data_IF_385715785645
#
_entry.id   IF_385715785645
#
_cell.length_a   1.000
_cell.length_b   1.000
_cell.length_c   1.000
_cell.angle_alpha   90.00
_cell.angle_beta   90.00
_cell.angle_gamma   90.00
#
_symmetry.space_group_name_H-M   'P 1'
#
loop_
_entity.id
_entity.type
_entity.pdbx_description
1 polymer ?
#
# COMPACT_ATOMS: atom_id res chain seq x y z
N UNK A 1 28.44 7.38 1.49
CA UNK A 1 26.92 7.10 1.02
C UNK A 1 27.09 7.01 -0.39
N UNK A 2 26.61 5.72 -1.21
CA UNK A 2 26.69 6.03 -2.45
C UNK A 2 25.48 6.93 -3.10
N UNK A 3 25.59 8.14 -3.76
CA UNK A 3 24.49 8.68 -4.56
C UNK A 3 23.99 7.86 -5.58
N UNK A 4 22.40 8.16 -5.25
CA UNK A 4 22.10 7.05 -6.37
C UNK A 4 22.22 7.55 -7.65
N UNK A 5 22.44 6.58 -8.51
CA UNK A 5 22.69 6.69 -10.10
C UNK A 5 21.44 6.19 -10.67
N UNK A 6 20.32 6.99 -10.62
CA UNK A 6 19.25 6.96 -11.23
C UNK A 6 19.81 7.12 -13.06
N UNK A 7 19.44 5.84 -13.69
CA UNK A 7 19.98 5.82 -14.72
C UNK A 7 19.18 7.22 -15.22
N UNK A 8 20.65 8.48 -16.27
CA UNK A 8 19.93 8.97 -17.09
C UNK A 8 19.10 9.15 -18.15
N UNK A 9 17.94 8.48 -18.19
CA UNK A 9 16.63 8.08 -19.26
C UNK A 9 15.58 9.34 -18.56
N UNK A 10 15.88 10.84 -19.64
CA UNK A 10 15.19 11.34 -20.06
C UNK A 10 13.27 11.05 -19.87
N UNK A 11 12.85 10.56 -18.79
CA UNK A 11 11.45 11.01 -18.89
C UNK A 11 10.57 12.42 -19.00
N UNK A 12 10.13 12.64 -20.09
CA UNK A 12 9.83 13.97 -20.19
C UNK A 12 9.47 14.59 -18.88
N UNK A 13 9.79 15.52 -18.83
CA UNK A 13 9.92 16.75 -17.84
C UNK A 13 8.61 17.39 -17.21
N UNK A 14 7.94 16.47 -17.42
CA UNK A 14 6.19 16.47 -16.96
C UNK A 14 6.48 16.34 -15.46
N UNK A 15 7.71 16.47 -14.56
CA UNK A 15 7.77 16.61 -12.97
C UNK A 15 7.63 17.78 -12.87
N UNK A 16 7.28 18.88 -13.41
CA UNK A 16 7.45 20.25 -13.10
C UNK A 16 6.29 20.68 -12.08
N UNK A 17 5.26 19.37 -11.97
CA UNK A 17 4.59 19.64 -10.58
C UNK A 17 5.20 20.62 -9.47
N UNK A 18 4.90 21.85 -8.68
CA UNK A 18 4.85 21.95 -7.21
C UNK A 18 4.37 21.12 -6.50
N UNK A 19 5.39 21.13 -5.27
CA UNK A 19 4.85 20.44 -4.25
C UNK A 19 3.68 20.26 -3.94
N UNK A 20 2.74 20.93 -4.05
CA UNK A 20 1.34 21.38 -4.04
C UNK A 20 0.40 19.99 -5.34
N UNK A 21 0.87 19.74 -6.45
CA UNK A 21 0.69 19.35 -6.99
C UNK A 21 1.30 17.61 -6.87
N UNK A 22 2.30 17.67 -6.49
CA UNK A 22 2.67 15.96 -5.92
C UNK A 22 1.63 15.29 -5.08
N UNK A 23 1.06 16.76 -3.82
CA UNK A 23 0.33 15.82 -2.71
C UNK A 23 -1.19 15.47 -3.43
N UNK A 24 -1.56 16.12 -4.08
CA UNK A 24 -2.64 16.28 -5.45
C UNK A 24 -2.53 15.05 -5.85
N UNK A 25 -1.59 14.83 -6.50
CA UNK A 25 -1.31 13.49 -7.13
C UNK A 25 -1.30 11.76 -6.70
N UNK A 26 -0.56 12.38 -5.18
CA UNK A 26 -0.70 11.35 -4.29
C UNK A 26 -2.33 10.89 -3.88
N UNK A 27 -3.05 12.10 -3.59
CA UNK A 27 -4.24 11.48 -3.02
C UNK A 27 -4.39 11.13 -3.86
N UNK A 28 -4.74 11.34 -5.51
CA UNK A 28 -5.54 10.88 -6.30
C UNK A 28 -5.28 9.33 -6.48
N UNK A 29 -4.21 9.40 -6.77
CA UNK A 29 -3.53 7.64 -7.14
C UNK A 29 -4.19 7.23 -5.87
N UNK A 30 -4.20 7.53 -4.86
CA UNK A 30 -4.78 6.77 -3.67
C UNK A 30 -5.89 6.39 -3.81
N UNK A 31 -6.68 7.66 -3.40
CA UNK A 31 -8.11 6.79 -3.47
C UNK A 31 -8.96 7.33 -4.74
N UNK A 32 -8.62 7.97 -5.85
CA UNK A 32 -9.57 8.25 -6.71
C UNK A 32 -9.73 6.82 -7.56
N UNK A 33 -9.48 5.51 -8.43
CA UNK A 33 -9.60 4.52 -8.42
C UNK A 33 -10.50 3.85 -7.36
N UNK A 34 -10.30 3.60 -5.79
CA UNK A 34 -11.15 3.18 -5.36
C UNK A 34 -12.44 3.24 -5.19
N UNK A 35 -12.65 4.94 -5.48
CA UNK A 35 -13.70 5.42 -4.73
C UNK A 35 -15.00 5.41 -6.24
N UNK A 36 -13.89 5.36 -7.37
CA UNK A 36 -15.14 5.60 -8.84
C UNK A 36 -15.49 3.71 -8.95
N UNK A 37 -14.81 2.50 -8.59
CA UNK A 37 -14.74 1.43 -8.41
C UNK A 37 -16.03 1.32 -7.32
N UNK A 38 -15.70 1.67 -6.39
CA UNK A 38 -16.83 1.50 -5.16
C UNK A 38 -17.93 2.08 -5.63
N UNK A 39 -18.37 3.03 -6.18
CA UNK A 39 -19.76 3.91 -6.35
C UNK A 39 -20.18 2.81 -7.79
N UNK A 40 -19.15 2.16 -8.59
CA UNK A 40 -19.65 0.94 -9.97
C UNK A 40 -20.13 0.21 -9.24
N UNK A 41 -19.54 -0.49 -8.40
CA UNK A 41 -19.76 -2.13 -7.59
C UNK A 41 -21.15 -1.27 -7.26
N UNK A 42 -21.71 -0.31 -5.87
CA UNK A 42 -22.94 -0.05 -5.67
C UNK A 42 -24.26 0.58 -5.93
N UNK A 43 -23.77 0.93 -7.46
CA UNK A 43 -24.72 1.09 -8.45
C UNK A 43 -25.09 -0.20 -9.00
N UNK A 44 -24.06 -1.43 -9.11
CA UNK A 44 -24.19 -2.48 -9.58
C UNK A 44 -24.79 -3.57 -8.92
N UNK A 45 -24.63 -3.43 -7.68
CA UNK A 45 -25.32 -4.11 -6.16
C UNK A 45 -26.64 -3.37 -6.49
N UNK A 46 -27.04 -1.94 -6.46
CA UNK A 46 -28.34 -1.60 -6.24
C UNK A 46 -29.70 -2.19 -7.34
N UNK A 47 -28.76 -2.14 -8.65
CA UNK A 47 -29.53 -2.36 -9.71
C UNK A 47 -30.34 -4.26 -9.64
N UNK A 48 -29.55 -4.89 -8.73
CA UNK A 48 -29.59 -6.21 -8.54
C UNK A 48 -30.70 -6.73 -7.58
N UNK A 49 -30.72 -5.56 -6.82
CA UNK A 49 -31.92 -5.56 -5.08
C UNK A 49 -31.28 -5.48 -4.04
N UNK A 50 -29.64 -4.92 -4.18
CA UNK A 50 -28.74 -4.81 -2.97
C UNK A 50 -28.78 -3.59 -2.58
N UNK A 51 -29.74 -2.65 -2.05
CA UNK A 51 -29.29 -1.38 -1.91
C UNK A 51 -28.70 -0.85 -0.34
N UNK A 52 -27.75 -0.47 -0.46
CA UNK A 52 -26.75 0.17 0.99
C UNK A 52 -27.51 0.77 2.17
N UNK A 53 -28.48 1.33 1.40
CA UNK A 53 -28.93 2.20 2.76
C UNK A 53 -30.39 1.58 3.31
N UNK A 54 -30.56 0.72 2.02
CA UNK A 54 -31.84 -0.11 2.74
C UNK A 54 -31.68 -1.31 3.54
N UNK A 55 -30.60 -2.17 3.08
CA UNK A 55 -30.10 -3.34 3.58
C UNK A 55 -29.36 -3.23 5.07
N UNK A 56 -28.55 -2.09 5.09
CA UNK A 56 -27.48 -1.59 6.07
C UNK A 56 -26.68 -3.06 6.30
N UNK A 57 -26.37 -3.69 5.41
CA UNK A 57 -25.71 -5.22 6.23
C UNK A 57 -24.05 -4.72 5.58
N UNK A 58 -23.27 -5.04 6.93
CA UNK A 58 -22.05 -4.17 6.59
C UNK A 58 -20.98 -5.89 5.54
N UNK A 59 -21.69 -6.69 5.71
CA UNK A 59 -21.07 -7.57 4.26
C UNK A 59 -20.84 -7.11 2.87
N UNK A 60 -22.21 -6.52 2.79
CA UNK A 60 -21.58 -5.76 1.39
C UNK A 60 -21.26 -4.65 0.99
N UNK A 61 -20.79 -4.31 2.25
CA UNK A 61 -19.89 -2.87 2.23
C UNK A 61 -18.44 -3.45 2.02
N UNK A 62 -17.82 -4.43 2.99
CA UNK A 62 -16.94 -5.39 2.46
C UNK A 62 -16.74 -5.75 1.25
N UNK A 63 -17.85 -6.28 0.40
CA UNK A 63 -17.93 -6.84 -0.95
C UNK A 63 -17.66 -5.80 -1.95
N UNK A 64 -18.37 -4.20 -1.52
CA UNK A 64 -18.14 -3.63 -2.60
C UNK A 64 -16.41 -2.56 -2.21
N UNK A 65 -15.74 -2.45 -1.26
CA UNK A 65 -14.58 -2.37 -0.89
C UNK A 65 -13.36 -2.83 -1.59
N UNK A 66 -13.79 -4.69 -1.12
CA UNK A 66 -12.57 -5.46 -2.01
C UNK A 66 -12.95 -5.28 -3.55
N UNK A 67 -14.39 -5.41 -3.91
CA UNK A 67 -14.63 -5.54 -5.62
C UNK A 67 -13.87 -4.22 -5.58
N UNK A 68 -13.86 -3.36 -5.29
CA UNK A 68 -13.47 -1.64 -5.52
C UNK A 68 -11.75 -1.45 -5.56
N UNK A 69 -11.22 -2.17 -5.18
CA UNK A 69 -9.72 -2.62 -4.80
C UNK A 69 -9.25 -3.66 -5.50
N UNK A 70 -10.04 -4.77 -6.13
CA UNK A 70 -9.76 -5.69 -6.99
C UNK A 70 -9.63 -5.41 -8.45
N UNK A 71 -10.66 -4.28 -8.62
CA UNK A 71 -10.46 -3.15 -9.89
C UNK A 71 -10.06 -2.40 -10.12
N UNK A 72 -9.55 -1.67 -8.86
CA UNK A 72 -9.00 -0.44 -8.85
C UNK A 72 -7.45 -0.15 -10.05
N UNK A 73 -7.05 -1.66 -9.82
CA UNK A 73 -5.75 -1.49 -10.96
C UNK A 73 -6.15 -1.00 -12.48
N UNK A 74 -7.35 -0.83 -12.71
CA UNK A 74 -7.89 -0.75 -14.12
C UNK A 74 -7.72 0.35 -14.46
N UNK A 75 -7.96 1.32 -13.56
CA UNK A 75 -7.67 3.03 -13.54
C UNK A 75 -6.46 3.27 -12.53
N UNK A 76 -5.93 2.75 -12.15
CA UNK A 76 -4.55 3.18 -11.19
C UNK A 76 -3.45 3.22 -12.31
N UNK A 77 -3.01 2.22 -13.20
CA UNK A 77 -2.52 1.99 -13.75
C UNK A 77 -2.11 3.23 -14.96
N UNK A 78 -3.22 3.69 -15.89
CA UNK A 78 -3.40 4.51 -16.48
C UNK A 78 -2.82 5.83 -15.91
N UNK A 79 -3.44 6.12 -14.90
CA UNK A 79 -3.01 7.34 -13.99
C UNK A 79 -1.64 7.70 -13.38
N UNK A 80 -0.92 6.31 -13.46
CA UNK A 80 0.15 6.42 -12.89
C UNK A 80 1.22 6.34 -13.69
N UNK A 81 1.30 6.00 -14.63
CA UNK A 81 1.80 6.04 -15.69
C UNK A 81 1.93 7.46 -16.95
N UNK A 82 0.72 8.22 -16.44
CA UNK A 82 0.16 9.26 -17.05
C UNK A 82 1.28 10.79 -16.36
N UNK A 83 1.05 10.69 -14.40
CA UNK A 83 1.63 11.30 -14.16
C UNK A 83 3.33 10.86 -14.16
N UNK A 84 4.03 9.77 -14.21
CA UNK A 84 5.33 9.21 -14.12
C UNK A 84 5.41 9.77 -15.87
N UNK A 85 4.51 10.56 -17.22
CA UNK A 85 5.05 10.72 -17.91
C UNK A 85 5.70 9.36 -18.96
N UNK A 86 5.15 8.30 -18.27
CA UNK A 86 5.69 6.97 -19.24
C UNK A 86 5.33 6.78 -20.43
N UNK A 87 6.09 6.22 -21.69
CA UNK A 87 4.89 5.93 -22.84
C UNK A 87 5.07 4.49 -22.78
N UNK A 88 5.77 3.68 -22.18
CA UNK A 88 5.48 1.91 -22.09
C UNK A 88 5.72 1.88 -20.20
N UNK A 89 5.17 0.15 -20.46
CA UNK A 89 4.92 -0.14 -19.26
C UNK A 89 6.24 -0.53 -18.95
N UNK A 90 7.43 -0.91 -19.16
CA UNK A 90 8.94 -1.37 -18.79
C UNK A 90 9.57 0.55 -18.31
N UNK A 91 9.11 0.90 -18.45
CA UNK A 91 9.60 2.44 -18.65
C UNK A 91 9.12 2.84 -17.35
N UNK A 92 7.68 2.47 -17.08
CA UNK A 92 6.93 2.89 -15.75
C UNK A 92 7.66 1.66 -14.59
N UNK A 93 7.92 0.43 -14.46
CA UNK A 93 8.80 -0.31 -13.90
C UNK A 93 9.91 0.46 -13.94
N UNK A 94 10.82 0.59 -14.95
CA UNK A 94 12.36 0.90 -14.63
C UNK A 94 12.26 2.35 -13.74
N UNK A 95 11.14 3.74 -13.77
CA UNK A 95 11.54 5.10 -13.44
C UNK A 95 10.67 4.62 -11.94
N UNK A 96 9.58 3.66 -11.46
CA UNK A 96 9.46 2.69 -10.20
C UNK A 96 10.79 2.35 -9.32
N UNK A 97 11.86 1.85 -10.16
CA UNK A 97 12.82 1.06 -9.82
C UNK A 97 12.63 -0.42 -9.58
N UNK A 98 11.85 -1.06 -10.41
CA UNK A 98 11.36 -2.48 -9.97
C UNK A 98 12.69 -2.80 -10.55
N UNK A 99 13.39 -4.16 -9.98
CA UNK A 99 14.70 -4.92 -10.18
C UNK A 99 14.83 -5.98 -9.90
N UNK A 100 15.58 -7.17 -10.51
CA UNK A 100 15.72 -8.24 -9.99
C UNK A 100 15.79 -8.64 -8.54
N UNK A 101 15.52 -9.35 -7.95
CA UNK A 101 15.45 -9.76 -6.53
C UNK A 101 16.63 -10.60 -6.28
N UNK A 102 18.04 -10.41 -5.72
CA UNK A 102 18.54 -11.61 -5.00
C UNK A 102 17.87 -12.65 -4.04
N UNK A 103 18.53 -13.39 -4.14
CA UNK A 103 17.63 -15.06 -3.48
C UNK A 103 17.64 -14.57 -1.51
N UNK A 104 19.12 -14.24 -1.20
CA UNK A 104 19.44 -13.64 -0.37
C UNK A 104 18.75 -12.57 0.54
N UNK A 105 18.71 -11.85 -0.16
CA UNK A 105 18.21 -10.26 0.42
C UNK A 105 16.70 -10.51 0.24
N UNK A 106 15.70 -11.26 -0.74
CA UNK A 106 14.49 -11.88 0.11
C UNK A 106 14.02 -12.49 0.90
N UNK A 107 14.95 -13.49 1.65
CA UNK A 107 14.46 -14.22 2.78
C UNK A 107 15.10 -13.22 3.82
N UNK A 108 15.95 -12.38 3.57
CA UNK A 108 16.62 -11.56 4.63
C UNK A 108 15.14 -11.10 5.13
N UNK A 109 14.37 -10.03 3.90
CA UNK A 109 13.28 -9.22 3.98
C UNK A 109 12.14 -9.74 4.48
N UNK A 110 12.22 -11.51 4.24
CA UNK A 110 11.14 -11.55 4.99
C UNK A 110 11.01 -12.32 6.05
N UNK A 111 12.12 -12.59 6.26
CA UNK A 111 12.26 -13.13 7.47
C UNK A 111 12.66 -11.93 8.36
N UNK A 112 13.10 -10.71 8.52
CA UNK A 112 12.96 -9.29 8.96
C UNK A 112 11.55 -8.81 9.60
N UNK A 113 10.50 -9.11 8.32
CA UNK A 113 9.01 -8.87 8.28
C UNK A 113 8.81 -9.28 9.27
N UNK A 114 8.35 -10.47 8.79
CA UNK A 114 7.68 -12.04 10.15
C UNK A 114 8.54 -11.27 11.71
N UNK A 115 9.49 -10.93 11.60
CA UNK A 115 10.33 -10.64 12.89
C UNK A 115 9.94 -9.86 13.39
N UNK A 116 9.92 -8.44 12.67
CA UNK A 116 8.84 -7.14 12.96
C UNK A 116 7.56 -7.51 13.72
N UNK A 117 6.63 -8.13 12.76
CA UNK A 117 5.54 -8.43 13.06
C UNK A 117 4.82 -9.02 14.42
N UNK A 118 6.15 -9.99 14.20
CA UNK A 118 6.54 -10.80 15.99
C UNK A 118 6.28 -9.86 17.14
N UNK A 119 7.55 -8.93 17.28
CA UNK A 119 7.88 -8.73 18.11
C UNK A 119 6.97 -7.41 18.36
N UNK A 120 5.86 -6.88 17.43
CA UNK A 120 4.56 -5.99 17.33
C UNK A 120 3.96 -6.40 18.14
N UNK A 121 3.19 -8.32 17.84
CA UNK A 121 2.58 -8.84 18.32
C UNK A 121 2.93 -9.26 19.94
N UNK A 122 4.33 -9.31 20.20
CA UNK A 122 4.84 -9.34 21.64
C UNK A 122 4.25 -8.21 22.33
N UNK A 123 4.51 -6.88 21.96
CA UNK A 123 4.15 -5.75 22.60
C UNK A 123 2.70 -5.35 22.66
N UNK A 124 2.40 -5.95 21.70
CA UNK A 124 0.85 -5.71 22.35
C UNK A 124 -0.19 -6.29 23.21
N UNK A 125 0.61 -7.59 23.03
CA UNK A 125 0.33 -8.80 24.35
C UNK A 125 0.64 -8.20 25.78
N UNK A 126 1.74 -7.27 25.86
CA UNK A 126 2.56 -7.02 26.79
C UNK A 126 1.68 -6.29 27.40
N UNK A 127 1.62 -4.97 26.90
CA UNK A 127 1.14 -3.81 27.06
C UNK A 127 -0.63 -3.87 27.16
N UNK A 128 -1.55 -4.86 26.64
CA UNK A 128 -2.51 -5.11 26.77
C UNK A 128 -3.27 -3.77 25.76
N UNK A 129 -2.76 -3.40 24.84
CA UNK A 129 -2.85 -2.76 23.63
C UNK A 129 -4.45 -2.94 22.68
N UNK A 130 -5.30 -1.64 23.11
CA UNK A 130 -6.35 -2.59 22.06
C UNK A 130 -6.54 -1.99 20.63
N UNK A 131 -5.66 -2.90 20.30
CA UNK A 131 -5.61 -2.95 18.68
C UNK A 131 -6.14 -4.26 18.08
N UNK A 132 -7.48 -3.82 17.28
CA UNK A 132 -7.93 -4.64 16.22
C UNK A 132 -7.37 -4.40 14.85
N UNK A 133 -6.48 -5.37 14.28
CA UNK A 133 -6.21 -5.27 13.03
C UNK A 133 -7.05 -5.39 11.80
N UNK A 134 -7.95 -6.60 12.28
CA UNK A 134 -8.60 -7.05 11.46
C UNK A 134 -10.29 -6.24 11.79
N UNK A 135 -11.28 -5.94 11.12
CA UNK A 135 -12.37 -5.52 11.84
C UNK A 135 -13.17 -7.06 11.91
N UNK A 136 -14.11 -6.93 13.06
CA UNK A 136 -15.27 -8.22 13.17
C UNK A 136 -15.95 -8.50 12.11
N UNK A 137 -16.09 -7.11 11.41
CA UNK A 137 -17.20 -7.79 9.87
C UNK A 137 -16.18 -8.43 8.99
N UNK A 138 -14.93 -7.65 9.21
CA UNK A 138 -14.12 -8.37 7.76
C UNK A 138 -13.54 -9.72 8.12
N UNK A 139 -13.31 -10.29 9.42
CA UNK A 139 -13.07 -11.65 10.48
C UNK A 139 -14.80 -12.75 9.68
N UNK A 140 -15.89 -11.75 9.96
CA UNK A 140 -17.20 -12.36 9.48
C UNK A 140 -16.82 -12.79 8.24
N UNK A 141 -16.76 -11.97 7.52
CA UNK A 141 -16.98 -12.27 5.76
C UNK A 141 -15.78 -13.06 5.56
N UNK A 142 -14.56 -13.14 5.99
CA UNK A 142 -13.32 -14.23 5.60
C UNK A 142 -13.87 -15.64 6.26
N UNK A 143 -15.07 -15.87 6.32
CA UNK A 143 -15.27 -17.39 7.11
C UNK A 143 -15.20 -18.31 6.19
N UNK A 144 -15.20 -18.26 4.69
CA UNK A 144 -14.69 -19.04 3.71
C UNK A 144 -13.46 -19.08 3.01
N UNK A 145 -13.49 -19.95 2.56
CA UNK A 145 -11.73 -20.22 1.61
C UNK A 145 -11.90 -19.13 0.15
N UNK A 146 -13.11 -19.31 -0.41
CA UNK A 146 -13.28 -18.26 -1.08
C UNK A 146 -13.54 -16.57 -0.93
N UNK A 147 -13.91 -16.40 -0.15
CA UNK A 147 -14.19 -15.10 0.89
C UNK A 147 -12.45 -14.57 1.30
N UNK A 148 -11.79 -15.88 2.04
CA UNK A 148 -10.07 -15.40 2.47
C UNK A 148 -9.65 -15.08 1.31
N UNK A 149 -9.47 -15.97 0.46
CA UNK A 149 -8.63 -15.85 -0.89
C UNK A 149 -9.17 -14.46 -1.75
N UNK A 150 -9.90 -13.60 -1.63
CA UNK A 150 -10.93 -12.44 -1.91
C UNK A 150 -9.83 -11.09 -1.03
N UNK A 151 -9.96 -11.70 0.00
CA UNK A 151 -9.32 -10.84 1.07
C UNK A 151 -7.75 -10.73 1.23
N UNK A 152 -7.22 -11.84 0.55
CA UNK A 152 -5.53 -12.02 0.58
C UNK A 152 -5.65 -10.99 -0.99
N UNK A 153 -5.73 -11.54 -1.89
CA UNK A 153 -5.66 -10.50 -3.06
C UNK A 153 -5.98 -9.47 -3.03
N UNK A 154 -7.30 -8.95 -2.73
CA UNK A 154 -7.21 -7.02 -2.35
C UNK A 154 -6.18 -6.96 -1.44
N UNK A 155 -6.09 -7.36 0.10
CA UNK A 155 -5.43 -6.09 0.80
C UNK A 155 -4.29 -7.21 1.39
N UNK A 156 -3.66 -8.20 0.73
CA UNK A 156 -2.37 -8.24 0.72
C UNK A 156 -1.51 -8.51 -0.24
N UNK A 157 -2.42 -8.61 -1.83
CA UNK A 157 -1.52 -8.25 -2.65
C UNK A 157 -1.76 -6.82 -3.73
N UNK A 158 -2.79 -6.50 -3.55
CA UNK A 158 -3.40 -5.41 -4.72
C UNK A 158 -2.99 -3.81 -3.77
N UNK A 159 -3.56 -3.75 -3.39
CA UNK A 159 -2.97 -2.88 -1.84
C UNK A 159 -2.13 -2.38 -2.08
N UNK A 160 -0.81 -3.29 -1.27
CA UNK A 160 0.46 -3.44 -1.03
C UNK A 160 0.80 -3.03 -2.01
N UNK A 161 1.05 -3.63 -3.19
CA UNK A 161 1.35 -3.45 -4.47
C UNK A 161 1.30 -1.86 -4.95
N UNK A 162 0.10 -1.73 -5.49
CA UNK A 162 -0.48 0.33 -5.28
C UNK A 162 0.46 1.02 -4.45
N UNK A 163 -0.01 1.21 -3.36
CA UNK A 163 0.68 1.71 -2.40
C UNK A 163 2.60 1.99 -2.02
N UNK A 164 2.99 0.71 -2.54
CA UNK A 164 4.49 1.18 -2.53
C UNK A 164 4.84 1.70 -3.95
N UNK A 165 4.31 1.05 -4.98
CA UNK A 165 4.10 2.12 -6.51
C UNK A 165 4.08 3.86 -6.30
N UNK A 166 3.49 3.81 -5.25
CA UNK A 166 2.88 5.71 -5.27
C UNK A 166 4.01 5.81 -4.12
N UNK A 167 4.07 5.49 -3.10
CA UNK A 167 5.32 6.27 -1.94
C UNK A 167 6.85 6.01 -2.51
N UNK A 168 6.97 4.21 -2.83
CA UNK A 168 8.33 4.19 -2.42
C UNK A 168 9.27 4.26 -3.89
N UNK A 169 7.79 4.44 -4.45
CA UNK A 169 7.88 4.37 -6.81
C UNK A 169 8.15 5.63 -6.95
N UNK A 170 6.78 6.46 -7.30
CA UNK A 170 6.76 7.47 -7.86
C UNK A 170 7.15 8.92 -6.80
N UNK A 171 6.71 8.58 -5.43
CA UNK A 171 6.93 10.03 -5.07
C UNK A 171 7.81 9.89 -3.70
N UNK A 172 8.38 9.02 -3.30
CA UNK A 172 9.80 8.96 -3.43
C UNK A 172 10.64 9.18 -4.29
N UNK A 173 10.90 9.25 -5.38
CA UNK A 173 11.87 9.41 -6.29
C UNK A 173 11.82 10.56 -7.00
N UNK A 174 10.37 10.96 -7.04
CA UNK A 174 9.94 12.91 -7.26
C UNK A 174 10.47 13.42 -6.34
N UNK A 175 10.50 12.98 -4.76
CA UNK A 175 11.08 14.01 -4.12
C UNK A 175 12.97 14.42 -3.84
N UNK A 176 13.34 12.78 -4.24
CA UNK A 176 14.65 13.21 -4.04
C UNK A 176 15.52 13.86 -5.16
N UNK A 177 14.52 13.44 -6.45
CA UNK A 177 14.97 14.42 -7.93
C UNK A 177 14.34 16.09 -7.52
N UNK A 178 13.46 16.19 -6.76
CA UNK A 178 13.42 17.41 -6.55
C UNK A 178 14.74 18.13 -5.32
N UNK A 179 15.60 17.20 -4.69
CA UNK A 179 16.78 17.71 -4.17
C UNK A 179 16.26 17.50 -2.30
N UNK A 180 15.26 17.08 -2.09
CA UNK A 180 14.68 16.58 -0.94
C UNK A 180 16.10 15.48 -0.32
N UNK A 181 16.61 15.74 0.42
CA UNK A 181 17.60 14.64 1.62
C UNK A 181 17.17 13.19 1.19
N UNK A 182 17.72 12.13 1.12
CA UNK A 182 17.53 10.47 1.21
C UNK A 182 16.86 10.48 2.89
N UNK A 183 17.21 11.29 3.79
CA UNK A 183 16.50 10.46 5.07
C UNK A 183 14.97 11.76 5.45
N UNK A 184 15.41 12.77 4.83
CA UNK A 184 13.81 13.47 4.71
C UNK A 184 12.74 13.31 3.57
N UNK A 185 13.03 12.61 2.51
CA UNK A 185 12.48 11.39 1.76
C UNK A 185 11.71 10.10 1.74
N UNK A 186 12.57 9.37 2.94
CA UNK A 186 11.94 8.79 4.55
C UNK A 186 11.28 9.44 5.30
N UNK A 187 11.11 9.90 5.63
CA UNK A 187 10.19 10.81 6.82
C UNK A 187 9.47 10.76 6.30
N UNK A 188 8.99 12.16 4.83
CA UNK A 188 8.19 12.79 4.32
C UNK A 188 6.86 11.53 3.78
N UNK A 189 7.56 10.66 3.04
CA UNK A 189 6.77 9.13 2.31
C UNK A 189 6.42 8.69 3.44
N UNK A 190 6.64 8.24 4.92
CA UNK A 190 6.28 7.48 5.46
C UNK A 190 5.14 8.21 6.33
N UNK A 191 5.03 9.73 6.46
CA UNK A 191 4.48 10.35 7.13
C UNK A 191 3.28 10.28 6.52
N UNK A 192 3.54 10.42 4.86
CA UNK A 192 2.31 10.78 4.06
C UNK A 192 1.61 9.27 4.08
N UNK A 193 1.75 8.11 4.25
CA UNK A 193 1.58 6.75 4.05
C UNK A 193 0.84 6.91 5.18
N UNK A 194 0.88 6.99 6.47
CA UNK A 194 0.58 6.91 7.67
C UNK A 194 -0.69 7.64 7.41
N UNK A 195 -0.95 8.94 7.13
CA UNK A 195 -1.85 9.45 6.83
C UNK A 195 -2.97 9.40 6.44
N UNK A 196 -2.81 8.75 5.40
CA UNK A 196 -3.85 8.17 4.51
C UNK A 196 -4.44 6.64 4.73
N UNK A 197 -3.90 6.15 6.20
CA UNK A 197 -4.35 5.33 6.60
C UNK A 197 -5.40 5.92 7.61
N UNK A 198 -6.30 6.97 7.60
CA UNK A 198 -6.88 7.85 8.44
C UNK A 198 -8.19 6.66 9.15
N UNK A 199 -8.64 5.83 8.32
CA UNK A 199 -9.32 4.81 8.53
C UNK A 199 -9.13 4.22 10.21
N UNK A 200 -7.71 4.00 10.60
CA UNK A 200 -7.18 3.91 11.66
C UNK A 200 -7.49 4.72 12.82
N UNK A 201 -8.93 4.87 13.85
CA UNK A 201 -8.96 5.56 15.05
C UNK A 201 -8.13 5.92 15.84
N UNK A 202 -7.51 4.75 16.10
CA UNK A 202 -6.60 5.09 17.34
C UNK A 202 -5.12 5.07 17.32
N UNK A 203 -4.45 6.13 18.18
CA UNK A 203 -3.43 6.83 17.42
C UNK A 203 -1.86 5.40 17.58
N UNK A 204 -2.10 4.40 18.44
CA UNK A 204 -1.38 3.28 18.43
C UNK A 204 -1.07 2.32 17.23
N UNK A 205 -1.85 2.36 16.24
CA UNK A 205 -2.28 1.96 15.34
C UNK A 205 -1.36 2.61 14.31
N UNK A 206 -1.66 4.09 14.34
CA UNK A 206 -0.77 4.60 12.96
C UNK A 206 0.79 4.99 13.71
N UNK A 207 1.01 4.71 15.07
CA UNK A 207 2.16 4.62 15.12
C UNK A 207 3.19 3.07 14.75
N UNK A 208 2.16 2.17 14.79
CA UNK A 208 3.38 1.23 14.44
C UNK A 208 3.04 1.47 12.66
N UNK A 209 1.98 1.80 12.34
CA UNK A 209 2.14 2.01 10.27
C UNK A 209 3.21 2.75 10.15
N UNK A 210 3.64 4.10 11.16
CA UNK A 210 4.55 5.01 10.89
C UNK A 210 5.76 4.06 11.19
N UNK A 211 6.30 3.21 12.02
CA UNK A 211 7.14 2.59 12.31
C UNK A 211 7.94 1.43 11.01
N UNK A 212 6.57 0.67 10.71
CA UNK A 212 6.67 0.01 9.33
C UNK A 212 6.79 0.47 8.58
N UNK A 213 6.38 1.89 7.77
CA UNK A 213 6.16 3.07 7.12
C UNK A 213 7.31 3.40 6.89
N UNK A 214 8.39 3.44 8.13
CA UNK A 214 9.93 4.06 8.10
C UNK A 214 10.60 3.06 8.05
N UNK A 215 10.79 1.36 8.08
CA UNK A 215 11.31 0.65 7.69
C UNK A 215 11.42 0.32 6.58
N UNK A 216 10.27 0.15 5.68
CA UNK A 216 10.06 0.62 4.41
C UNK A 216 10.58 1.40 3.24
N UNK A 217 10.59 2.82 3.78
CA UNK A 217 11.47 3.63 3.33
C UNK A 217 13.21 3.58 3.45
N UNK A 218 13.07 3.09 4.71
CA UNK A 218 14.93 2.65 4.40
C UNK A 218 15.08 1.52 3.98
N UNK A 219 14.57 0.66 3.69
CA UNK A 219 14.75 -0.74 2.85
C UNK A 219 14.84 -0.11 1.24
N UNK A 220 13.71 0.46 0.83
CA UNK A 220 13.84 1.46 -0.76
C UNK A 220 15.54 2.48 -0.78
N UNK A 221 15.72 3.01 0.53
CA UNK A 221 17.17 3.50 0.10
C UNK A 221 18.17 2.63 -0.22
N UNK A 222 17.90 1.63 1.18
CA UNK A 222 19.10 1.40 1.06
C UNK A 222 19.29 0.25 -0.52
N UNK A 223 18.13 -0.53 -0.92
CA UNK A 223 18.54 -1.05 -2.04
C UNK A 223 18.09 -0.96 -3.49
N UNK A 224 17.59 0.90 -3.50
CA UNK A 224 17.23 1.10 -4.35
C UNK A 224 16.16 0.92 -5.05
N UNK A 225 15.41 -0.63 -4.85
CA UNK A 225 14.63 -1.49 -5.23
C UNK A 225 13.39 -1.83 -4.68
N UNK A 226 12.15 -0.90 -5.75
CA UNK A 226 10.80 -1.39 -4.97
C UNK A 226 9.80 -2.43 -4.55
N UNK A 227 10.91 -3.66 -5.67
CA UNK A 227 10.05 -4.88 -5.47
C UNK A 227 10.18 -5.61 -3.74
N UNK A 228 11.57 -5.12 -3.41
CA UNK A 228 11.93 -5.62 -1.90
C UNK A 228 10.96 -4.64 -0.99
N UNK A 229 10.23 -3.54 -1.50
CA UNK A 229 9.06 -2.87 -0.27
C UNK A 229 7.76 -3.61 -0.56
N UNK A 230 7.28 -3.79 -1.73
CA UNK A 230 6.49 -4.99 -1.96
C UNK A 230 6.48 -6.49 -1.67
N UNK A 231 7.10 -7.21 -1.80
CA UNK A 231 7.34 -7.98 -0.97
C UNK A 231 7.31 -7.82 0.51
N UNK A 232 8.34 -7.32 1.00
CA UNK A 232 7.52 -6.74 2.65
C UNK A 232 6.76 -6.48 2.87
N UNK A 233 5.83 -5.31 2.47
CA UNK A 233 4.54 -5.18 2.83
C UNK A 233 3.56 -6.05 2.02
N UNK A 234 3.59 -7.27 1.17
CA UNK A 234 2.90 -8.24 1.06
C UNK A 234 3.14 -9.17 2.25
N UNK A 235 3.94 -9.35 2.66
CA UNK A 235 4.52 -10.37 3.69
C UNK A 235 3.96 -9.95 5.29
N UNK A 236 3.68 -8.50 5.20
CA UNK A 236 3.18 -8.13 6.48
C UNK A 236 2.07 -8.41 6.45
N UNK A 237 1.45 -7.87 5.62
CA UNK A 237 -0.01 -8.16 5.57
C UNK A 237 -0.76 -9.48 5.61
N UNK A 238 -0.25 -10.48 4.81
CA UNK A 238 -0.07 -11.27 5.06
C UNK A 238 -0.26 -12.11 6.42
N UNK A 239 0.75 -12.22 7.26
CA UNK A 239 1.13 -11.99 8.77
C UNK A 239 -0.11 -11.70 9.66
N UNK A 240 -0.46 -10.34 9.38
CA UNK A 240 -1.50 -9.94 10.11
C UNK A 240 -3.04 -10.77 9.83
N UNK A 241 -2.75 -10.85 8.58
CA UNK A 241 -4.46 -11.57 8.57
C UNK A 241 -4.54 -13.22 8.88
N UNK A 242 -3.17 -13.74 8.96
CA UNK A 242 -3.49 -14.94 9.54
C UNK A 242 -2.99 -15.21 10.61
N UNK A 243 -2.43 -13.70 11.46
CA UNK A 243 -2.21 -13.73 12.65
C UNK A 243 -3.09 -15.02 13.45
N UNK A 244 -4.65 -14.49 14.02
CA UNK A 244 -5.81 -15.64 14.05
C UNK A 244 -5.42 -16.63 14.31
N UNK A 245 -4.73 -17.19 13.45
CA UNK A 245 -5.08 -18.60 13.52
C UNK A 245 -3.52 -19.36 14.17
N UNK A 246 -2.75 -18.58 14.88
CA UNK A 246 -1.43 -19.04 15.71
C UNK A 246 -1.70 -18.66 17.30
N UNK A 247 -2.23 -17.18 17.63
CA UNK A 247 -2.99 -16.69 18.54
C UNK A 247 -4.42 -17.28 19.34
N UNK A 248 -4.76 -18.01 18.38
CA UNK A 248 -6.20 -18.32 19.12
C UNK A 248 -5.94 -19.88 19.73
#
# INVERSE_FOLDING_TARGET
>A
MKQFSYDNISYLEKSSYACLSMLGWCFTLSFFPLTIFSFVMSVVLAINGYNIYEEKNPQIEIMIALGASILSPLLFYPLLKYVVGSRSFIGLLRYLGFKKVSLILLLLVVISTVLFEFLCDISIYIYDLPIEFLTLEMKIFANSFKNTALVILACCVIAPTMEEMIFRGWLFRGLINKGLSSMATVGVTSILFTLFHFQYQDAISLIFILLYSLLLGVLRLKTANVSYTVIAHITSNSYVIFAPLWFG
#
